data_IF_927328035362
#
_entry.id   IF_927328035362
#
_cell.length_a   1.000
_cell.length_b   1.000
_cell.length_c   1.000
_cell.angle_alpha   90.00
_cell.angle_beta   90.00
_cell.angle_gamma   90.00
#
_symmetry.space_group_name_H-M   'P 1'
#
loop_
_entity.id
_entity.type
_entity.pdbx_description
1 polymer ?
#
# COMPACT_ATOMS: atom_id res chain seq x y z
N UNK A 1 -26.02 35.65 9.84
CA UNK A 1 -25.98 34.28 10.23
C UNK A 1 -26.55 34.10 11.21
N UNK A 2 -27.36 33.47 11.27
CA UNK A 2 -27.98 33.29 12.84
C UNK A 2 -27.59 31.96 13.43
N UNK A 3 -28.09 32.12 15.01
CA UNK A 3 -27.20 31.05 15.91
C UNK A 3 -27.39 30.09 15.82
N UNK A 4 -29.19 30.10 15.33
CA UNK A 4 -29.96 28.90 14.35
C UNK A 4 -29.45 27.81 13.03
N UNK A 5 -28.67 28.89 11.89
CA UNK A 5 -28.01 28.71 11.29
C UNK A 5 -26.54 27.63 11.49
N UNK A 6 -26.28 28.21 12.60
CA UNK A 6 -24.87 27.59 13.07
C UNK A 6 -24.93 26.23 13.85
N UNK A 7 -26.46 25.93 14.97
CA UNK A 7 -26.52 24.79 15.16
C UNK A 7 -27.53 23.93 14.03
N UNK A 8 -27.90 24.21 13.10
CA UNK A 8 -28.37 23.56 12.13
C UNK A 8 -26.90 22.75 11.04
N UNK A 9 -26.13 23.30 11.00
CA UNK A 9 -24.89 23.38 10.59
C UNK A 9 -23.75 22.25 11.20
N UNK A 10 -23.88 22.34 12.62
CA UNK A 10 -23.72 21.39 13.46
C UNK A 10 -24.03 20.24 13.74
N UNK A 11 -25.45 20.00 13.58
CA UNK A 11 -26.09 18.70 14.00
C UNK A 11 -26.10 17.99 12.67
N UNK A 12 -25.73 18.23 11.51
CA UNK A 12 -25.45 17.45 10.02
C UNK A 12 -23.25 16.51 10.07
N UNK A 13 -22.96 17.35 11.12
CA UNK A 13 -21.70 16.72 11.53
C UNK A 13 -21.36 15.45 12.32
N UNK A 14 -22.58 15.58 13.15
CA UNK A 14 -22.62 14.35 14.00
C UNK A 14 -22.98 13.29 13.15
N UNK A 15 -22.06 11.97 13.80
CA UNK A 15 -22.06 10.53 12.86
C UNK A 15 -22.22 10.55 11.25
N UNK A 16 -21.51 11.29 10.66
CA UNK A 16 -21.67 12.05 9.41
C UNK A 16 -20.90 10.74 8.07
N UNK A 17 -19.27 9.94 8.86
CA UNK A 17 -18.91 8.83 8.71
C UNK A 17 -20.00 7.88 8.71
N UNK A 18 -20.36 7.44 9.94
CA UNK A 18 -21.79 6.72 9.94
C UNK A 18 -23.10 6.90 8.82
N UNK A 19 -23.54 7.72 8.64
CA UNK A 19 -24.18 7.91 7.52
C UNK A 19 -23.45 7.56 6.32
N UNK A 20 -22.76 8.07 5.93
CA UNK A 20 -21.95 7.59 5.00
C UNK A 20 -21.63 6.13 4.78
N UNK A 21 -21.27 5.36 5.45
CA UNK A 21 -21.31 4.36 5.58
C UNK A 21 -22.25 3.38 5.58
N UNK A 22 -23.63 3.45 6.44
CA UNK A 22 -25.05 2.85 6.15
C UNK A 22 -25.53 3.06 5.15
N UNK A 23 -25.45 4.25 4.34
CA UNK A 23 -26.17 4.63 2.99
C UNK A 23 -25.42 3.52 1.99
N UNK A 24 -24.04 3.40 2.28
CA UNK A 24 -23.08 2.14 1.25
C UNK A 24 -23.47 0.94 1.21
N UNK A 25 -23.99 0.78 2.66
CA UNK A 25 -24.50 -0.65 2.91
C UNK A 25 -26.08 -0.50 2.49
N UNK A 26 -26.89 0.07 3.20
CA UNK A 26 -27.88 -0.17 2.20
C UNK A 26 -28.07 -0.26 0.55
N UNK A 27 -27.41 0.57 -0.42
CA UNK A 27 -27.37 0.82 -1.64
C UNK A 27 -26.66 -1.12 -1.84
N UNK A 28 -26.02 -1.77 -1.23
CA UNK A 28 -25.55 -2.84 -1.49
C UNK A 28 -24.15 -2.80 -1.79
N UNK A 29 -23.71 -1.38 -1.78
CA UNK A 29 -21.64 -1.64 -2.47
C UNK A 29 -21.17 -2.13 -1.62
N UNK A 30 -21.62 -2.65 0.14
CA UNK A 30 -20.71 -2.87 0.67
C UNK A 30 -21.53 -3.88 1.57
N UNK A 31 -20.79 -4.40 2.48
CA UNK A 31 -21.33 -5.40 3.41
C UNK A 31 -20.90 -4.82 4.64
N UNK A 32 -22.34 -5.22 5.35
CA UNK A 32 -22.31 -4.27 6.98
C UNK A 32 -20.84 -5.24 7.35
N UNK A 33 -20.15 -4.75 8.62
CA UNK A 33 -18.83 -5.33 9.27
C UNK A 33 -19.07 -4.64 10.66
N UNK A 34 -19.03 -5.49 11.48
CA UNK A 34 -19.23 -5.09 13.20
C UNK A 34 -17.75 -4.47 13.63
N UNK A 35 -16.84 -4.64 13.25
CA UNK A 35 -15.19 -4.10 12.92
C UNK A 35 -15.06 -2.99 11.97
N UNK A 36 -15.60 -2.75 11.13
CA UNK A 36 -15.58 -1.71 9.94
C UNK A 36 -16.42 -0.54 11.01
N UNK A 37 -17.62 -0.87 11.25
CA UNK A 37 -18.62 0.36 12.23
C UNK A 37 -18.15 0.72 13.81
N UNK A 38 -17.07 -0.11 14.26
CA UNK A 38 -16.27 -0.01 15.46
C UNK A 38 -15.59 1.30 15.02
N UNK A 39 -14.83 1.36 13.81
CA UNK A 39 -13.81 1.82 13.58
C UNK A 39 -14.50 3.34 12.95
N UNK A 40 -15.87 3.19 12.50
CA UNK A 40 -16.73 4.43 12.17
C UNK A 40 -16.99 5.18 12.97
N UNK A 41 -17.56 4.65 14.14
CA UNK A 41 -17.36 5.43 15.51
C UNK A 41 -16.37 5.98 15.76
N UNK A 42 -14.70 5.80 15.44
CA UNK A 42 -14.00 6.42 16.43
C UNK A 42 -13.75 7.36 14.95
N UNK A 43 -13.44 7.24 13.75
CA UNK A 43 -13.57 8.30 12.74
C UNK A 43 -14.31 9.63 12.98
N UNK A 44 -15.72 9.31 13.07
CA UNK A 44 -16.73 10.02 13.81
C UNK A 44 -16.19 11.09 14.85
N UNK A 45 -15.56 10.55 15.99
CA UNK A 45 -15.24 11.36 16.72
C UNK A 45 -13.79 11.92 16.97
N UNK A 46 -13.25 11.34 15.97
CA UNK A 46 -12.43 12.09 15.25
C UNK A 46 -12.49 13.27 14.27
N UNK A 47 -13.80 13.59 13.67
CA UNK A 47 -14.02 14.33 12.64
C UNK A 47 -14.77 15.73 13.62
N UNK A 48 -15.52 15.18 14.66
CA UNK A 48 -15.80 16.19 15.15
C UNK A 48 -14.86 16.87 15.99
N UNK A 49 -13.76 16.06 16.38
CA UNK A 49 -12.33 16.62 17.15
C UNK A 49 -11.81 17.88 16.22
N UNK A 50 -12.07 17.23 14.70
CA UNK A 50 -11.30 17.85 13.94
C UNK A 50 -11.88 19.48 13.75
N UNK A 51 -13.33 19.17 13.54
CA UNK A 51 -14.21 20.51 13.53
C UNK A 51 -13.90 21.70 14.42
N UNK A 52 -14.42 21.00 16.16
CA UNK A 52 -14.18 21.49 17.24
C UNK A 52 -12.89 22.48 16.90
N UNK A 53 -11.63 21.90 16.70
CA UNK A 53 -10.73 22.78 16.69
C UNK A 53 -10.25 23.70 15.34
N UNK A 54 -11.28 23.48 14.45
CA UNK A 54 -11.08 24.29 13.22
C UNK A 54 -12.12 25.97 13.34
N UNK A 55 -13.23 25.51 14.58
CA UNK A 55 -14.07 26.49 14.62
C UNK A 55 -12.92 27.37 15.75
N UNK A 56 -12.78 26.74 16.98
CA UNK A 56 -12.19 27.23 18.02
C UNK A 56 -11.04 28.34 17.04
N UNK A 57 -10.07 27.90 16.32
CA UNK A 57 -8.73 28.71 15.39
C UNK A 57 -9.90 29.31 14.46
N UNK A 58 -11.01 30.00 14.39
CA UNK A 58 -12.14 30.91 13.72
C UNK A 58 -12.51 31.75 14.55
N UNK A 59 -13.14 31.29 15.96
CA UNK A 59 -13.08 32.07 16.99
C UNK A 59 -12.00 33.05 17.82
N UNK A 60 -10.90 32.15 17.47
CA UNK A 60 -9.55 33.15 18.30
C UNK A 60 -8.70 34.16 17.99
N UNK A 61 -9.71 34.25 16.44
CA UNK A 61 -9.36 35.88 15.77
C UNK A 61 -9.76 37.31 16.37
N UNK A 62 -10.77 36.97 16.73
CA UNK A 62 -11.56 37.88 17.86
C UNK A 62 -11.40 37.37 19.13
N UNK A 63 -11.03 36.81 19.95
CA UNK A 63 -11.31 36.15 21.34
C UNK A 63 -9.33 36.60 21.96
N UNK A 64 -8.34 36.66 21.07
CA UNK A 64 -7.01 37.06 21.93
C UNK A 64 -6.82 37.77 22.99
N UNK A 65 -8.08 38.66 23.24
CA UNK A 65 -8.18 39.71 24.80
C UNK A 65 -8.45 38.89 26.01
N UNK A 66 -9.24 37.63 25.47
CA UNK A 66 -9.39 36.49 27.24
C UNK A 66 -9.55 35.51 27.18
N UNK A 67 -8.30 34.73 26.20
CA UNK A 67 -8.17 33.53 26.20
C UNK A 67 -6.45 32.76 27.19
N UNK A 68 -6.71 32.90 28.66
CA UNK A 68 -6.42 32.07 29.18
C UNK A 68 -6.77 30.84 29.31
N UNK A 69 -6.80 30.05 27.89
CA UNK A 69 -7.79 28.64 27.83
C UNK A 69 -7.19 27.59 28.28
N UNK A 70 -7.43 27.40 28.75
CA UNK A 70 -6.81 25.37 29.06
C UNK A 70 -6.50 24.61 27.79
N UNK A 71 -4.76 24.23 27.89
CA UNK A 71 -4.77 23.10 26.66
C UNK A 71 -5.79 22.48 26.12
N UNK A 72 -6.34 22.57 24.59
CA UNK A 72 -7.01 21.82 23.77
C UNK A 72 -5.83 20.34 23.77
N UNK A 73 -6.87 20.05 24.71
CA UNK A 73 -6.17 18.06 24.62
C UNK A 73 -5.36 18.29 23.12
N UNK A 74 -4.54 17.44 23.14
CA UNK A 74 -3.86 16.70 22.25
C UNK A 74 -5.18 15.69 21.37
N UNK A 75 -5.36 16.22 20.00
CA UNK A 75 -6.16 15.21 19.11
C UNK A 75 -5.45 14.44 18.80
N UNK A 76 -5.60 12.79 19.55
CA UNK A 76 -5.18 11.56 19.28
C UNK A 76 -5.74 11.21 17.75
N UNK A 77 -4.82 11.01 16.34
CA UNK A 77 -5.27 10.40 15.29
C UNK A 77 -5.55 8.85 15.24
N UNK A 78 -5.54 8.25 14.40
CA UNK A 78 -6.36 6.82 14.12
C UNK A 78 -5.52 6.00 13.50
N UNK A 79 -4.66 4.80 13.91
CA UNK A 79 -4.00 4.10 12.74
C UNK A 79 -5.05 2.91 12.64
N UNK A 80 -5.16 2.76 11.08
CA UNK A 80 -5.89 1.44 10.82
C UNK A 80 -5.09 0.59 10.24
N UNK A 81 -4.71 -0.40 10.99
CA UNK A 81 -4.04 -1.78 10.68
C UNK A 81 -5.00 -3.24 10.21
N UNK A 82 -4.92 -4.02 9.32
CA UNK A 82 -5.33 -5.32 9.51
C UNK A 82 -4.95 -5.26 7.29
N UNK A 83 -5.18 -6.85 7.42
CA UNK A 83 -5.04 -7.97 5.94
C UNK A 83 -5.95 -6.94 4.76
N UNK A 84 -5.01 -7.45 3.82
CA UNK A 84 -5.29 -6.00 2.25
C UNK A 84 -7.00 -6.36 2.18
N UNK A 85 -7.63 -7.02 2.24
CA UNK A 85 -9.32 -7.31 1.65
C UNK A 85 -10.30 -5.91 2.80
N UNK A 86 -9.75 -5.31 3.78
CA UNK A 86 -10.57 -4.78 5.11
C UNK A 86 -11.37 -3.70 5.11
N UNK A 87 -11.19 -2.61 3.69
CA UNK A 87 -11.89 -1.13 3.98
C UNK A 87 -11.23 -0.17 3.93
N UNK A 88 -9.86 -0.84 4.65
CA UNK A 88 -8.73 0.52 5.20
C UNK A 88 -9.07 1.67 4.44
N UNK A 89 -8.64 1.95 3.23
CA UNK A 89 -9.04 2.85 2.29
C UNK A 89 -10.33 3.39 2.13
N UNK A 90 -11.17 2.72 2.15
CA UNK A 90 -12.57 3.26 1.97
C UNK A 90 -13.00 4.00 3.09
N UNK A 91 -12.30 2.96 4.31
CA UNK A 91 -12.76 4.10 5.76
C UNK A 91 -12.23 5.17 5.38
N UNK A 92 -10.72 5.79 5.14
CA UNK A 92 -9.96 6.34 5.26
C UNK A 92 -10.27 7.50 4.12
N UNK A 93 -11.15 7.17 2.84
CA UNK A 93 -11.73 8.17 2.78
C UNK A 93 -13.01 8.85 2.88
N UNK A 94 -13.94 7.62 3.33
CA UNK A 94 -14.85 8.03 4.10
C UNK A 94 -14.78 9.57 5.04
N UNK A 95 -13.69 8.91 6.15
CA UNK A 95 -13.46 10.28 6.90
C UNK A 95 -12.85 11.32 6.22
N UNK A 96 -11.56 11.51 5.53
CA UNK A 96 -11.12 12.52 4.42
C UNK A 96 -11.99 12.98 3.96
N UNK A 97 -13.02 12.81 3.11
CA UNK A 97 -14.50 13.48 2.55
C UNK A 97 -14.80 14.26 3.82
N UNK A 98 -15.44 13.67 5.06
CA UNK A 98 -16.39 14.13 6.07
C UNK A 98 -15.47 15.61 6.50
N UNK A 99 -14.27 15.15 6.94
CA UNK A 99 -13.30 15.79 7.64
C UNK A 99 -13.78 17.07 7.37
N UNK A 100 -13.84 18.61 8.26
CA UNK A 100 -14.28 19.92 8.15
C UNK A 100 -12.71 20.82 8.33
N UNK A 101 -11.68 20.75 7.68
CA UNK A 101 -10.54 21.65 8.03
C UNK A 101 -10.28 21.48 6.01
N UNK A 102 -9.88 22.69 5.32
CA UNK A 102 -9.59 23.07 4.43
C UNK A 102 -7.69 22.84 4.24
N UNK A 103 -7.48 22.51 5.53
CA UNK A 103 -5.80 22.00 5.73
C UNK A 103 -5.74 20.49 6.19
N UNK A 104 -6.16 19.55 5.09
CA UNK A 104 -5.95 18.91 5.11
C UNK A 104 -5.44 18.00 3.90
N UNK A 105 -4.19 16.94 4.10
CA UNK A 105 -3.59 16.71 3.23
C UNK A 105 -3.81 15.04 2.80
N UNK A 106 -4.24 14.15 1.76
CA UNK A 106 -3.63 12.70 1.37
C UNK A 106 -3.04 12.35 0.62
N UNK A 107 -1.75 11.38 0.78
CA UNK A 107 -0.92 11.08 0.30
C UNK A 107 -0.44 9.92 0.62
N UNK A 108 0.24 9.17 -0.26
CA UNK A 108 1.01 7.97 0.01
C UNK A 108 1.80 8.36 0.76
N UNK A 109 2.26 7.15 1.67
CA UNK A 109 3.80 7.90 2.52
C UNK A 109 4.98 7.76 1.62
N UNK A 110 5.70 6.93 1.04
CA UNK A 110 6.74 7.11 -0.12
C UNK A 110 6.45 8.50 -1.16
N UNK A 111 5.53 9.04 -1.33
CA UNK A 111 5.29 10.27 -1.78
C UNK A 111 5.67 11.76 -0.47
N UNK A 112 5.22 10.88 0.12
CA UNK A 112 5.19 12.40 1.39
C UNK A 112 7.08 12.51 1.57
N UNK A 113 7.53 11.52 1.83
CA UNK A 113 8.86 10.82 2.24
C UNK A 113 9.75 11.67 1.46
N UNK A 114 9.50 11.28 0.00
CA UNK A 114 10.03 12.31 -1.26
C UNK A 114 10.24 13.50 -0.97
N UNK A 115 8.76 14.09 -1.45
CA UNK A 115 8.81 15.55 -0.72
C UNK A 115 9.27 16.36 0.57
N UNK A 116 9.42 15.72 1.80
CA UNK A 116 10.33 15.96 2.96
C UNK A 116 11.71 15.95 2.49
N UNK A 117 12.17 15.00 1.66
CA UNK A 117 13.68 14.58 1.18
C UNK A 117 14.38 16.16 0.82
N UNK A 118 13.32 16.39 -0.60
CA UNK A 118 13.59 17.53 -1.45
C UNK A 118 13.53 18.68 -0.38
N UNK A 119 12.40 19.08 0.39
CA UNK A 119 12.39 20.14 1.40
C UNK A 119 13.26 20.55 1.91
N UNK A 120 14.32 19.35 2.78
CA UNK A 120 15.30 18.95 3.66
C UNK A 120 16.38 19.48 2.43
N UNK A 121 16.38 19.02 1.32
CA UNK A 121 17.83 19.39 0.55
C UNK A 121 17.80 20.22 0.07
N UNK A 122 16.83 21.34 0.14
CA UNK A 122 16.58 22.68 -0.45
C UNK A 122 17.11 23.49 0.67
N UNK A 123 16.63 23.16 1.81
CA UNK A 123 17.14 23.86 3.49
C UNK A 123 18.26 24.02 3.38
N UNK A 124 19.19 22.48 3.18
CA UNK A 124 20.64 22.12 3.65
C UNK A 124 21.68 23.04 2.46
N UNK A 125 20.51 23.43 1.11
CA UNK A 125 21.63 23.90 -0.27
C UNK A 125 21.38 25.69 0.73
N UNK A 126 20.33 26.46 1.05
CA UNK A 126 20.29 27.15 1.40
C UNK A 126 21.16 28.10 2.57
N UNK A 127 21.08 26.54 3.58
CA UNK A 127 22.07 26.59 4.81
C UNK A 127 23.79 27.32 4.51
N UNK A 128 24.01 26.57 2.84
CA UNK A 128 25.15 26.16 2.68
C UNK A 128 25.77 27.83 1.55
N UNK A 129 24.86 28.11 1.27
CA UNK A 129 25.02 29.55 0.49
C UNK A 129 24.82 30.63 1.38
N UNK A 130 25.07 30.59 2.90
CA UNK A 130 25.50 31.76 3.96
C UNK A 130 23.69 32.52 4.38
N UNK A 131 22.90 31.94 3.56
CA UNK A 131 21.73 32.91 4.39
C UNK A 131 21.17 31.83 6.01
N UNK A 132 20.58 32.82 6.41
CA UNK A 132 20.46 32.24 7.76
C UNK A 132 19.02 31.49 8.51
N UNK A 133 19.24 30.34 7.65
CA UNK A 133 18.42 29.32 8.04
C UNK A 133 18.19 28.15 9.14
N UNK A 134 19.63 28.44 9.84
CA UNK A 134 20.10 27.63 10.91
C UNK A 134 20.52 26.00 10.30
N UNK A 135 20.88 24.99 11.44
CA UNK A 135 21.54 23.77 10.44
C UNK A 135 20.42 22.91 10.39
N UNK A 136 19.71 23.00 11.38
CA UNK A 136 18.55 21.67 11.13
C UNK A 136 17.65 21.56 10.35
N UNK A 137 17.22 20.91 9.55
CA UNK A 137 16.30 21.35 8.16
C UNK A 137 15.28 21.24 9.01
N UNK A 138 15.03 19.96 10.16
CA UNK A 138 13.58 19.40 10.22
C UNK A 138 12.72 20.01 11.01
N UNK A 139 12.59 20.89 12.11
CA UNK A 139 11.98 21.42 12.30
C UNK A 139 11.20 22.89 11.25
N UNK A 140 11.93 23.67 10.74
CA UNK A 140 11.31 24.54 9.72
C UNK A 140 10.08 23.50 8.84
N UNK A 141 11.06 22.91 8.18
CA UNK A 141 10.40 21.73 7.20
C UNK A 141 8.60 21.29 7.82
N UNK A 142 9.28 20.60 9.25
CA UNK A 142 7.29 20.29 9.69
C UNK A 142 6.83 21.54 9.97
N UNK A 143 7.54 22.50 10.54
CA UNK A 143 6.21 23.48 10.87
C UNK A 143 5.75 24.03 9.29
N UNK A 144 6.62 24.36 8.26
CA UNK A 144 6.09 24.22 7.21
C UNK A 144 4.69 23.53 6.52
N UNK A 145 5.18 21.78 6.42
CA UNK A 145 4.11 21.39 6.69
C UNK A 145 2.74 21.22 7.04
N UNK A 146 2.94 21.14 8.61
CA UNK A 146 1.63 21.33 9.57
C UNK A 146 1.08 22.82 9.08
N UNK A 147 1.56 23.53 8.41
CA UNK A 147 1.19 25.38 8.11
C UNK A 147 0.06 24.73 6.94
N UNK A 148 0.46 24.02 5.84
CA UNK A 148 -0.09 23.42 4.76
C UNK A 148 -1.62 22.61 5.07
N UNK A 149 -0.97 21.74 6.06
CA UNK A 149 -1.99 20.25 5.75
C UNK A 149 -1.45 20.23 7.75
N UNK A 150 -2.25 20.32 8.58
CA UNK A 150 -2.28 19.82 10.00
C UNK A 150 -2.92 18.49 10.28
N UNK A 151 -3.73 17.91 8.99
CA UNK A 151 -4.61 16.99 8.39
C UNK A 151 -3.87 16.10 7.71
N UNK A 152 -3.23 14.90 8.64
CA UNK A 152 -2.60 14.30 7.52
C UNK A 152 -3.03 12.56 7.49
N UNK A 153 -3.24 12.11 6.34
CA UNK A 153 -3.91 11.14 5.80
C UNK A 153 -3.24 10.59 4.81
N UNK A 154 -2.50 8.86 5.38
CA UNK A 154 -1.45 8.86 4.58
C UNK A 154 -2.67 7.10 4.17
N UNK A 155 -2.19 6.91 3.22
CA UNK A 155 -2.73 5.90 2.25
C UNK A 155 -1.11 4.71 2.39
N UNK A 156 -1.69 3.17 2.65
CA UNK A 156 -0.36 2.62 2.85
C UNK A 156 0.75 2.67 3.55
N UNK A 157 0.63 2.96 4.56
CA UNK A 157 1.94 3.74 5.77
C UNK A 157 2.71 2.31 5.87
N UNK A 158 3.76 2.31 4.73
CA UNK A 158 4.91 0.87 4.98
C UNK A 158 6.34 1.68 5.24
N UNK A 159 6.76 1.24 6.04
CA UNK A 159 8.82 1.53 5.98
C UNK A 159 9.29 0.79 5.78
N UNK A 160 10.32 0.68 5.02
CA UNK A 160 11.58 -0.23 4.28
C UNK A 160 12.41 0.47 3.65
N UNK A 161 12.71 1.66 3.55
CA UNK A 161 14.01 2.26 3.81
C UNK A 161 14.37 2.62 4.82
N UNK A 162 15.83 2.41 5.04
CA UNK A 162 16.46 3.10 5.82
C UNK A 162 16.87 4.61 6.09
N UNK A 163 16.95 5.10 5.23
CA UNK A 163 17.21 6.20 5.18
C UNK A 163 16.05 7.31 5.47
N UNK A 164 13.87 6.95 5.18
CA UNK A 164 13.25 7.59 6.24
C UNK A 164 13.59 6.95 7.41
N UNK A 165 13.92 5.58 8.22
CA UNK A 165 13.84 5.54 9.32
C UNK A 165 14.69 6.21 10.38
N UNK A 166 15.91 6.75 9.82
CA UNK A 166 16.29 7.71 10.29
C UNK A 166 15.91 9.66 10.65
N UNK A 167 15.46 9.37 9.56
CA UNK A 167 14.38 11.04 10.06
C UNK A 167 12.79 10.85 10.65
N UNK A 168 12.30 9.77 10.58
CA UNK A 168 11.05 9.37 10.58
C UNK A 168 10.97 10.10 11.94
N UNK A 169 11.43 9.78 13.03
CA UNK A 169 11.57 9.89 14.58
C UNK A 169 11.44 10.87 14.78
N UNK A 170 12.53 11.80 14.44
CA UNK A 170 12.88 13.15 14.47
C UNK A 170 11.09 14.04 13.61
N UNK A 171 11.48 13.67 12.72
CA UNK A 171 10.10 14.36 12.27
C UNK A 171 8.58 14.44 12.62
N UNK A 172 8.29 13.21 12.67
CA UNK A 172 7.07 12.92 13.57
C UNK A 172 7.06 13.46 14.65
N UNK A 173 8.28 13.99 15.68
CA UNK A 173 8.17 14.28 16.98
C UNK A 173 7.81 16.10 16.70
N UNK A 174 8.72 16.82 15.75
CA UNK A 174 8.22 17.69 15.24
C UNK A 174 7.00 18.03 14.69
N UNK A 175 6.29 16.96 13.79
CA UNK A 175 5.00 17.46 13.23
C UNK A 175 3.82 17.02 14.26
N UNK A 176 4.19 16.09 15.23
CA UNK A 176 3.37 16.21 16.35
C UNK A 176 3.38 17.35 17.18
N UNK A 177 4.66 18.01 17.35
CA UNK A 177 4.69 18.97 18.54
C UNK A 177 4.09 20.72 17.59
N UNK A 178 4.00 20.38 16.53
CA UNK A 178 3.42 21.66 15.92
C UNK A 178 1.46 21.44 15.67
N UNK A 179 1.26 20.12 16.33
CA UNK A 179 -0.16 19.98 16.36
C UNK A 179 -0.44 19.17 15.07
N UNK A 180 0.42 18.05 14.56
CA UNK A 180 -0.49 17.28 12.96
C UNK A 180 -0.98 16.40 13.45
N UNK A 181 -2.33 15.84 13.29
CA UNK A 181 -2.88 15.06 13.93
C UNK A 181 -3.14 13.89 12.39
N UNK A 182 -2.69 12.29 12.36
CA UNK A 182 -2.25 11.41 11.97
C UNK A 182 -3.44 10.95 11.37
N UNK A 183 -4.12 10.36 10.52
CA UNK A 183 -4.99 9.40 10.05
C UNK A 183 -4.13 8.35 8.94
N UNK A 184 -3.60 7.23 9.45
CA UNK A 184 -3.10 6.25 8.69
C UNK A 184 -3.73 4.79 8.31
N UNK A 185 -3.45 4.22 7.45
CA UNK A 185 -4.11 2.76 6.90
C UNK A 185 -2.55 1.99 6.63
N UNK A 186 -2.46 0.72 7.28
CA UNK A 186 -1.26 -0.23 6.72
C UNK A 186 -1.65 -1.45 6.86
N UNK A 187 -1.18 -2.24 6.58
CA UNK A 187 -1.02 -3.82 6.20
C UNK A 187 -0.32 -4.29 7.80
N UNK A 188 0.77 -3.64 8.04
CA UNK A 188 0.96 -4.07 9.58
C UNK A 188 1.32 -2.82 10.81
N UNK A 189 1.13 -3.48 12.15
CA UNK A 189 0.49 -3.14 12.96
C UNK A 189 1.82 -2.23 13.53
N UNK A 190 1.20 -0.98 14.35
CA UNK A 190 2.81 0.01 14.22
C UNK A 190 3.46 -0.53 15.40
N UNK A 191 3.77 -1.37 16.04
CA UNK A 191 4.77 -1.95 16.77
C UNK A 191 5.37 -3.05 16.00
N UNK A 192 5.15 -3.36 14.49
CA UNK A 192 5.70 -4.41 13.50
C UNK A 192 6.15 -3.58 12.39
N UNK A 193 6.40 -2.11 12.42
CA UNK A 193 6.62 -0.90 11.55
C UNK A 193 8.30 -1.18 11.74
N UNK A 194 8.94 -1.75 9.93
CA UNK A 194 10.21 -1.87 10.00
C UNK A 194 11.02 -3.27 10.85
N UNK A 195 10.37 -4.51 10.95
CA UNK A 195 10.30 -5.19 12.00
C UNK A 195 11.46 -5.60 11.49
N UNK A 196 12.00 -5.91 10.67
CA UNK A 196 13.28 -6.53 10.39
C UNK A 196 14.31 -5.65 9.55
N UNK A 197 14.13 -4.19 9.47
CA UNK A 197 15.08 -3.30 8.89
C UNK A 197 16.20 -3.04 9.48
N UNK A 198 17.18 -3.30 9.09
CA UNK A 198 18.60 -2.85 9.21
C UNK A 198 18.46 -1.14 9.93
N UNK A 199 19.23 -1.60 11.71
CA UNK A 199 19.19 -0.74 12.40
C UNK A 199 18.04 -0.58 13.20
N UNK A 200 17.08 -1.11 13.39
CA UNK A 200 15.62 -1.01 13.77
C UNK A 200 15.69 -0.57 15.57
N UNK A 201 17.15 -0.85 15.86
CA UNK A 201 17.03 0.30 17.36
C UNK A 201 17.03 1.68 17.17
N UNK A 202 17.61 2.15 16.09
CA UNK A 202 17.09 3.60 15.54
C UNK A 202 15.75 4.53 15.32
N UNK A 203 14.72 3.44 14.68
CA UNK A 203 13.66 3.81 14.13
C UNK A 203 12.93 2.92 15.28
N UNK A 204 13.01 2.71 17.04
CA UNK A 204 12.56 2.14 17.73
C UNK A 204 11.90 3.66 18.50
N UNK A 205 12.72 4.33 18.38
CA UNK A 205 11.46 5.69 18.82
C UNK A 205 10.95 6.30 18.23
N UNK A 206 10.29 6.26 17.20
CA UNK A 206 9.45 6.47 16.22
C UNK A 206 8.15 6.03 16.65
N UNK A 207 8.47 4.42 17.09
CA UNK A 207 6.99 3.82 17.68
C UNK A 207 6.61 4.03 18.46
N UNK A 208 7.48 4.47 19.49
CA UNK A 208 6.82 5.35 21.00
C UNK A 208 6.09 6.58 20.41
N UNK A 209 6.46 7.67 19.62
CA UNK A 209 6.28 8.52 19.56
C UNK A 209 4.83 8.80 18.59
N UNK A 210 4.83 7.80 17.71
CA UNK A 210 3.60 7.00 16.86
C UNK A 210 2.23 6.65 18.22
N UNK A 211 2.78 5.80 18.93
CA UNK A 211 1.75 5.24 20.03
C UNK A 211 0.79 6.10 20.91
N UNK A 212 2.13 7.26 21.09
CA UNK A 212 1.12 8.40 21.89
C UNK A 212 0.31 9.22 21.35
N UNK A 213 0.53 9.15 20.03
CA UNK A 213 -0.05 10.48 19.08
C UNK A 213 -1.32 9.82 18.53
N UNK A 214 -1.81 8.06 18.41
CA UNK A 214 -2.64 7.90 17.67
C UNK A 214 -3.25 6.57 18.19
N UNK A 215 -4.54 6.51 17.80
CA UNK A 215 -5.21 5.22 18.35
C UNK A 215 -4.88 4.15 17.47
N UNK A 216 -4.30 3.22 17.61
CA UNK A 216 -4.13 1.62 16.94
C UNK A 216 -5.59 1.21 16.73
N UNK A 217 -6.03 0.49 15.97
CA UNK A 217 -6.98 -0.03 15.48
C UNK A 217 -7.19 -1.18 14.79
N UNK A 218 -6.65 -2.23 14.94
CA UNK A 218 -7.15 -3.47 13.64
C UNK A 218 -8.45 -3.78 13.36
N UNK A 219 -8.39 -4.20 11.90
CA UNK A 219 -9.73 -4.14 11.54
C UNK A 219 -9.70 -6.10 11.00
N UNK A 220 -8.86 -6.73 11.89
CA UNK A 220 -9.00 -8.13 11.96
C UNK A 220 -9.49 -8.97 12.73
N UNK A 221 -10.82 -8.88 12.34
CA UNK A 221 -11.96 -9.77 13.20
C UNK A 221 -12.06 -11.41 12.70
N UNK A 222 -12.91 -11.99 13.28
CA UNK A 222 -12.89 -13.28 12.75
C UNK A 222 -13.72 -13.21 11.64
N UNK A 223 -14.18 -12.36 10.86
CA UNK A 223 -14.92 -12.67 9.61
C UNK A 223 -14.31 -12.18 9.08
N UNK A 224 -14.17 -12.61 7.93
CA UNK A 224 -13.46 -12.55 6.35
C UNK A 224 -14.21 -12.40 5.95
N UNK A 225 -14.80 -10.94 5.08
CA UNK A 225 -15.74 -10.35 3.78
C UNK A 225 -15.07 -10.39 2.72
N UNK A 226 -13.73 -11.39 2.64
CA UNK A 226 -13.25 -11.67 1.16
C UNK A 226 -13.74 -12.60 0.52
N UNK A 227 -14.19 -13.79 1.35
CA UNK A 227 -15.07 -15.20 1.45
C UNK A 227 -16.82 -14.44 0.18
N UNK A 228 -17.07 -13.47 0.11
CA UNK A 228 -18.53 -12.85 -0.46
C UNK A 228 -18.40 -12.70 -1.63
N UNK A 229 -16.81 -12.56 -2.86
CA UNK A 229 -17.08 -12.46 -4.10
C UNK A 229 -15.97 -13.32 -4.55
N UNK A 230 -15.78 -14.30 -4.89
CA UNK A 230 -15.34 -15.17 -5.80
C UNK A 230 -13.78 -16.07 -5.42
N UNK A 231 -14.15 -17.01 -5.25
CA UNK A 231 -12.86 -17.88 -4.92
C UNK A 231 -11.25 -17.93 -3.96
N UNK A 232 -11.49 -18.78 -3.18
CA UNK A 232 -10.13 -19.53 -2.74
C UNK A 232 -9.53 -19.82 -3.97
N UNK A 233 -8.27 -19.29 -4.40
CA UNK A 233 -7.76 -19.71 -5.88
C UNK A 233 -6.26 -19.37 -5.55
N UNK A 234 -5.31 -20.98 -5.23
CA UNK A 234 -3.96 -20.40 -4.62
C UNK A 234 -3.59 -19.69 -6.04
N UNK A 235 -2.93 -19.09 -6.22
CA UNK A 235 -1.67 -17.80 -6.81
C UNK A 235 -0.56 -18.91 -6.81
N UNK A 236 -0.46 -20.18 -6.32
CA UNK A 236 0.87 -20.80 -6.48
C UNK A 236 0.19 -22.36 -6.21
N UNK A 237 -0.08 -23.41 -6.95
CA UNK A 237 -0.16 -24.80 -6.79
C UNK A 237 0.88 -25.49 -6.82
N UNK A 238 1.58 -25.94 -5.55
CA UNK A 238 2.20 -27.28 -5.43
C UNK A 238 2.10 -28.52 -4.87
N UNK A 239 2.37 -29.48 -5.13
CA UNK A 239 3.11 -29.98 -6.08
C UNK A 239 2.46 -29.48 -7.72
N UNK A 240 3.34 -29.40 -8.59
CA UNK A 240 2.61 -29.57 -9.95
C UNK A 240 2.36 -30.54 -10.40
N UNK A 241 1.50 -31.59 -10.11
CA UNK A 241 0.81 -33.06 -10.27
C UNK A 241 -0.71 -32.66 -11.43
N UNK A 242 -1.29 -33.48 -11.30
CA UNK A 242 -2.34 -33.51 -12.00
C UNK A 242 -3.89 -32.49 -11.43
N UNK A 243 -3.89 -32.54 -9.97
CA UNK A 243 -4.69 -31.48 -9.42
C UNK A 243 -4.55 -29.91 -9.60
N UNK A 244 -3.24 -29.91 -9.63
CA UNK A 244 -2.79 -28.49 -9.97
C UNK A 244 -2.99 -28.14 -11.64
N UNK A 245 -2.78 -29.37 -12.33
CA UNK A 245 -3.43 -28.67 -13.93
C UNK A 245 -4.96 -28.58 -14.20
N UNK A 246 -5.39 -29.23 -13.26
CA UNK A 246 -6.88 -29.19 -13.25
C UNK A 246 -7.58 -28.09 -12.73
N UNK A 247 -7.05 -27.44 -11.41
CA UNK A 247 -7.61 -26.64 -10.86
C UNK A 247 -7.12 -24.88 -12.07
N UNK A 248 -5.61 -25.04 -12.46
CA UNK A 248 -5.40 -24.31 -13.35
C UNK A 248 -6.10 -24.25 -14.60
N UNK A 249 -6.67 -25.26 -14.98
CA UNK A 249 -7.56 -25.50 -16.50
C UNK A 249 -8.81 -24.66 -16.11
N UNK A 250 -9.28 -25.18 -14.70
CA UNK A 250 -10.66 -24.24 -14.41
C UNK A 250 -10.56 -22.80 -14.11
N UNK A 251 -9.76 -22.31 -13.10
CA UNK A 251 -9.04 -21.04 -13.40
C UNK A 251 -9.02 -20.15 -14.71
N UNK A 252 -8.47 -20.94 -15.74
CA UNK A 252 -8.55 -20.48 -17.19
C UNK A 252 -9.77 -20.45 -17.73
N UNK A 253 -10.12 -21.44 -18.05
CA UNK A 253 -11.39 -21.21 -18.10
C UNK A 253 -12.30 -20.30 -18.00
N UNK A 254 -12.46 -19.64 -16.63
CA UNK A 254 -13.69 -18.99 -16.49
C UNK A 254 -12.92 -17.01 -16.83
N UNK A 255 -11.79 -17.54 -17.54
CA UNK A 255 -11.62 -15.77 -18.40
C UNK A 255 -11.91 -15.74 -19.39
N UNK A 256 -12.40 -16.91 -20.29
CA UNK A 256 -13.25 -16.75 -21.62
C UNK A 256 -12.91 -17.63 -22.29
N UNK A 257 -12.72 -17.53 -24.04
CA UNK A 257 -12.25 -18.46 -24.83
C UNK A 257 -11.12 -17.97 -25.18
N UNK A 258 -10.10 -19.22 -25.34
CA UNK A 258 -8.86 -19.19 -25.70
C UNK A 258 -8.47 -18.82 -27.55
N UNK A 259 -7.60 -18.43 -27.44
CA UNK A 259 -7.03 -18.05 -28.72
C UNK A 259 -4.96 -17.94 -28.99
N UNK A 260 -4.81 -18.09 -30.03
CA UNK A 260 -3.31 -17.93 -30.11
C UNK A 260 -3.10 -16.33 -30.39
N UNK A 261 -1.78 -15.95 -30.06
CA UNK A 261 -1.30 -14.67 -30.66
C UNK A 261 0.10 -14.27 -30.84
N UNK A 262 0.62 -13.38 -31.24
CA UNK A 262 1.94 -13.45 -31.27
C UNK A 262 2.31 -11.43 -30.57
N UNK A 263 3.71 -11.79 -30.46
CA UNK A 263 4.09 -10.49 -29.73
C UNK A 263 5.50 -9.77 -31.05
N UNK A 264 5.18 -8.98 -31.80
CA UNK A 264 6.03 -8.96 -32.22
C UNK A 264 7.48 -8.02 -31.78
N UNK A 265 8.69 -8.36 -31.51
CA UNK A 265 9.75 -7.87 -31.16
C UNK A 265 10.91 -7.41 -31.57
N UNK A 266 11.68 -6.24 -31.62
CA UNK A 266 12.00 -6.04 -32.63
C UNK A 266 13.53 -6.92 -33.02
N UNK A 267 12.99 -7.37 -34.13
CA UNK A 267 13.33 -8.44 -35.12
C UNK A 267 13.48 -9.92 -34.97
N UNK A 268 12.29 -10.27 -33.90
CA UNK A 268 11.86 -11.69 -33.73
C UNK A 268 10.89 -11.22 -33.44
N UNK A 269 9.54 -12.61 -33.28
CA UNK A 269 7.97 -12.93 -32.64
C UNK A 269 8.32 -14.19 -31.75
N UNK A 270 7.24 -13.26 -30.73
CA UNK A 270 7.06 -14.33 -29.26
C UNK A 270 6.15 -14.78 -29.53
N UNK A 271 5.39 -16.29 -29.35
CA UNK A 271 4.56 -17.02 -30.08
C UNK A 271 3.87 -16.99 -28.16
N UNK A 272 2.36 -16.42 -28.64
CA UNK A 272 1.59 -16.61 -27.19
C UNK A 272 0.88 -17.82 -27.80
N UNK A 273 1.08 -18.99 -26.97
CA UNK A 273 0.12 -19.69 -27.62
C UNK A 273 -1.07 -20.12 -26.71
N UNK A 274 -1.29 -19.14 -25.86
CA UNK A 274 -2.84 -19.65 -25.38
C UNK A 274 -3.05 -18.15 -24.12
N UNK A 275 -3.80 -17.50 -25.14
CA UNK A 275 -4.24 -16.21 -24.55
C UNK A 275 -5.81 -16.24 -24.72
N UNK A 276 -6.20 -15.38 -23.31
CA UNK A 276 -7.76 -15.73 -22.93
C UNK A 276 -7.60 -13.78 -22.17
N UNK A 277 -8.44 -12.43 -23.66
CA UNK A 277 -8.07 -11.42 -23.12
C UNK A 277 -6.57 -11.06 -22.75
N UNK A 278 -6.78 -10.42 -21.52
CA UNK A 278 -4.95 -9.60 -21.50
C UNK A 278 -4.32 -10.74 -20.38
N UNK A 279 -5.33 -11.98 -20.31
CA UNK A 279 -4.24 -13.28 -19.80
C UNK A 279 -3.20 -14.10 -20.96
N UNK A 280 -2.23 -14.64 -20.57
CA UNK A 280 -1.84 -15.52 -21.30
C UNK A 280 -1.41 -17.27 -20.41
N UNK A 281 -1.24 -17.46 -21.14
CA UNK A 281 -1.02 -19.30 -20.03
C UNK A 281 0.23 -20.05 -20.69
N UNK A 282 1.05 -20.36 -20.54
CA UNK A 282 2.26 -21.04 -20.71
C UNK A 282 2.70 -21.85 -19.63
N UNK A 283 3.58 -23.35 -20.24
CA UNK A 283 4.56 -23.82 -19.41
C UNK A 283 5.68 -23.25 -19.58
N UNK A 284 6.39 -23.68 -18.30
CA UNK A 284 7.84 -23.19 -17.97
C UNK A 284 8.93 -23.58 -19.18
N UNK A 285 8.46 -24.78 -20.03
CA UNK A 285 9.29 -24.96 -20.88
C UNK A 285 9.33 -24.16 -22.31
N UNK A 286 8.07 -23.64 -22.61
CA UNK A 286 7.71 -22.58 -23.45
C UNK A 286 8.41 -21.10 -23.20
N UNK A 287 8.31 -20.60 -21.91
CA UNK A 287 8.36 -19.27 -21.61
C UNK A 287 10.16 -19.25 -20.91
N UNK A 288 10.71 -19.99 -20.04
CA UNK A 288 11.92 -20.08 -19.93
C UNK A 288 13.01 -21.02 -19.95
N UNK A 289 12.76 -21.61 -21.04
CA UNK A 289 13.67 -23.25 -21.81
C UNK A 289 13.85 -22.00 -22.80
N UNK A 290 12.82 -21.59 -23.35
CA UNK A 290 13.61 -21.26 -24.92
C UNK A 290 13.96 -19.70 -24.50
N UNK A 291 15.51 -19.55 -25.77
CA UNK A 291 16.06 -17.85 -25.69
C UNK A 291 15.36 -16.85 -25.67
N UNK A 292 14.47 -16.67 -24.49
CA UNK A 292 14.11 -15.18 -24.53
C UNK A 292 14.77 -14.56 -23.64
N UNK A 293 15.14 -13.20 -24.26
CA UNK A 293 15.72 -12.07 -23.52
C UNK A 293 14.78 -11.05 -22.72
N UNK A 294 15.09 -9.76 -22.23
CA UNK A 294 14.45 -8.72 -21.06
C UNK A 294 13.88 -8.30 -21.96
N UNK A 295 13.93 -8.24 -23.23
CA UNK A 295 12.92 -7.38 -24.14
C UNK A 295 11.69 -8.09 -24.69
N UNK A 296 11.68 -9.67 -24.51
CA UNK A 296 10.70 -10.33 -24.92
C UNK A 296 10.00 -10.16 -23.56
N UNK A 297 10.16 -10.10 -22.30
CA UNK A 297 9.35 -10.16 -21.41
C UNK A 297 8.76 -9.36 -20.96
N UNK A 298 9.72 -8.00 -21.60
CA UNK A 298 9.22 -6.75 -21.50
C UNK A 298 7.70 -6.76 -22.22
N UNK A 299 7.88 -7.04 -23.28
CA UNK A 299 6.66 -7.07 -24.62
C UNK A 299 5.55 -7.61 -24.04
N UNK A 300 6.00 -8.65 -23.39
CA UNK A 300 4.93 -10.02 -23.00
C UNK A 300 4.03 -8.96 -21.45
N UNK A 301 4.79 -8.83 -20.54
CA UNK A 301 3.98 -7.58 -19.78
C UNK A 301 3.67 -6.35 -20.13
N UNK A 302 3.80 -5.99 -21.05
CA UNK A 302 2.89 -4.47 -21.89
C UNK A 302 1.80 -5.17 -22.63
N UNK A 303 1.68 -6.29 -22.93
CA UNK A 303 0.30 -7.24 -24.28
C UNK A 303 -0.57 -7.45 -22.62
N UNK A 304 -0.65 -8.37 -21.73
CA UNK A 304 -0.89 -9.41 -20.73
C UNK A 304 -1.02 -8.13 -19.10
N UNK A 305 -1.64 -8.59 -18.37
CA UNK A 305 -2.10 -7.89 -16.85
C UNK A 305 -2.37 -9.73 -16.35
N UNK A 306 -2.26 -10.45 -16.78
CA UNK A 306 -2.05 -11.81 -16.31
C UNK A 306 -1.13 -12.97 -16.62
N UNK A 307 -0.56 -13.70 -16.17
CA UNK A 307 0.22 -14.80 -16.82
C UNK A 307 -0.26 -15.89 -15.47
N UNK A 308 -0.30 -17.33 -16.41
CA UNK A 308 -0.48 -18.50 -15.67
C UNK A 308 0.93 -19.26 -16.61
N UNK A 309 1.53 -19.52 -15.28
CA UNK A 309 3.04 -20.39 -15.51
C UNK A 309 2.77 -21.79 -15.24
N UNK A 310 2.61 -23.13 -15.94
CA UNK A 310 2.45 -24.29 -15.89
C UNK A 310 3.43 -25.40 -15.87
N UNK A 311 3.58 -25.80 -14.64
CA UNK A 311 4.62 -26.76 -14.23
C UNK A 311 6.55 -26.12 -13.91
N UNK A 312 6.22 -24.96 -12.99
CA UNK A 312 7.31 -24.78 -12.50
C UNK A 312 8.65 -25.52 -12.18
N UNK A 313 9.32 -25.95 -12.52
CA UNK A 313 10.40 -26.98 -12.08
C UNK A 313 11.32 -26.64 -10.67
N UNK A 314 11.48 -27.69 -9.65
CA UNK A 314 12.95 -27.38 -9.35
C UNK A 314 14.37 -26.97 -10.11
N UNK A 315 15.16 -25.27 -9.78
CA UNK A 315 16.21 -25.56 -10.60
C UNK A 315 17.39 -25.87 -10.10
N UNK A 316 18.10 -26.79 -10.61
CA UNK A 316 19.43 -26.69 -10.34
C UNK A 316 19.95 -26.64 -11.13
N UNK A 317 21.57 -27.17 -11.16
CA UNK A 317 23.07 -26.58 -12.06
C UNK A 317 22.89 -26.91 -13.56
N UNK A 318 21.69 -28.17 -14.25
CA UNK A 318 21.92 -28.11 -15.17
C UNK A 318 20.14 -27.20 -15.93
N UNK A 319 19.67 -26.69 -15.18
CA UNK A 319 18.41 -25.58 -15.84
C UNK A 319 18.97 -23.82 -15.24
N UNK A 320 20.45 -23.81 -15.27
CA UNK A 320 20.98 -22.65 -14.81
C UNK A 320 20.65 -21.59 -15.92
N UNK A 321 20.76 -21.50 -17.15
CA UNK A 321 20.17 -20.72 -17.61
C UNK A 321 18.41 -20.19 -17.77
N UNK A 322 17.89 -21.29 -17.73
CA UNK A 322 16.65 -21.17 -17.23
C UNK A 322 16.34 -20.28 -16.09
N UNK A 323 17.01 -20.86 -15.07
CA UNK A 323 16.65 -19.94 -14.00
C UNK A 323 17.06 -18.52 -13.98
N UNK A 324 17.87 -18.21 -14.59
CA UNK A 324 18.00 -16.66 -14.78
C UNK A 324 16.45 -16.44 -15.80
N UNK A 325 16.78 -17.42 -17.03
CA UNK A 325 15.58 -16.47 -17.38
C UNK A 325 14.31 -16.37 -16.62
N UNK A 326 13.69 -17.25 -15.79
CA UNK A 326 12.86 -17.14 -14.83
C UNK A 326 13.07 -16.18 -13.94
N UNK A 327 14.07 -15.97 -13.31
CA UNK A 327 14.73 -14.62 -12.35
C UNK A 327 14.47 -13.25 -12.72
N UNK A 328 14.82 -13.49 -14.48
CA UNK A 328 14.20 -12.07 -15.09
C UNK A 328 12.64 -12.08 -15.36
N UNK A 329 11.81 -12.96 -15.98
CA UNK A 329 10.38 -13.11 -15.98
C UNK A 329 10.11 -12.32 -14.95
N UNK A 330 10.32 -13.28 -13.62
CA UNK A 330 9.36 -12.63 -12.13
C UNK A 330 10.16 -11.05 -12.06
N UNK A 331 11.32 -10.71 -12.49
CA UNK A 331 11.50 -9.41 -12.12
C UNK A 331 10.43 -8.41 -12.91
N UNK A 332 10.72 -8.98 -14.25
CA UNK A 332 9.74 -8.00 -15.48
C UNK A 332 8.18 -8.09 -14.71
N UNK A 333 7.59 -9.17 -14.31
CA UNK A 333 6.27 -9.06 -13.77
C UNK A 333 5.95 -8.44 -12.60
N UNK A 334 6.84 -8.31 -11.25
CA UNK A 334 6.60 -7.74 -10.20
C UNK A 334 6.82 -6.24 -10.69
N UNK A 335 7.85 -5.69 -11.48
CA UNK A 335 8.31 -4.52 -11.59
C UNK A 335 6.96 -3.94 -12.40
N UNK A 336 6.42 -4.53 -13.22
CA UNK A 336 5.06 -4.23 -14.08
C UNK A 336 3.97 -4.36 -13.35
N UNK A 337 3.44 -5.15 -12.24
CA UNK A 337 2.80 -5.37 -11.43
C UNK A 337 1.87 -6.11 -12.14
N UNK A 338 2.26 -7.32 -12.58
CA UNK A 338 1.64 -8.53 -13.41
C UNK A 338 1.16 -9.75 -12.62
N UNK A 339 0.16 -9.75 -12.54
CA UNK A 339 -0.61 -10.73 -11.66
C UNK A 339 0.11 -12.68 -12.15
N UNK A 340 0.56 -13.14 -11.07
CA UNK A 340 1.04 -14.52 -11.54
C UNK A 340 0.16 -15.59 -10.86
N UNK A 341 0.37 -16.65 -11.80
CA UNK A 341 -0.33 -17.74 -11.03
C UNK A 341 0.42 -18.88 -11.78
N UNK A 342 0.87 -19.48 -10.79
CA UNK A 342 1.67 -20.53 -11.29
C UNK A 342 1.18 -22.32 -10.54
N UNK A 343 1.50 -23.14 -11.25
CA UNK A 343 1.98 -24.54 -10.47
C UNK A 343 3.36 -24.71 -10.50
N UNK A 344 4.04 -25.47 -9.28
CA UNK A 344 5.49 -25.28 -9.44
C UNK A 344 5.64 -26.61 -8.29
N UNK A 345 6.90 -27.16 -8.77
CA UNK A 345 7.41 -28.43 -8.10
C UNK A 345 7.65 -28.05 -6.67
N UNK A 346 7.86 -27.23 -6.14
CA UNK A 346 8.14 -26.33 -4.76
C UNK A 346 7.57 -25.32 -4.51
N UNK A 347 7.51 -25.04 -2.78
CA UNK A 347 7.37 -23.64 -2.78
C UNK A 347 8.58 -22.58 -3.35
N UNK A 348 8.14 -21.27 -3.44
CA UNK A 348 9.37 -20.67 -4.20
C UNK A 348 10.61 -20.53 -3.36
N UNK A 349 10.76 -20.51 -1.87
CA UNK A 349 12.39 -20.91 -1.24
C UNK A 349 12.69 -22.40 -1.50
N UNK A 350 12.17 -23.47 -1.91
CA UNK A 350 12.07 -24.52 -2.78
C UNK A 350 12.78 -24.80 -3.81
N UNK A 351 12.57 -23.87 -4.59
CA UNK A 351 12.46 -24.07 -6.28
C UNK A 351 14.13 -23.75 -6.62
N UNK A 352 15.05 -23.47 -5.62
CA UNK A 352 16.84 -23.35 -6.45
C UNK A 352 17.40 -24.16 -5.53
N UNK A 353 18.16 -24.71 -6.27
CA UNK A 353 19.13 -26.00 -5.67
C UNK A 353 20.42 -25.58 -6.68
N UNK A 354 20.70 -24.75 -6.85
CA UNK A 354 22.21 -24.14 -7.46
C UNK A 354 23.00 -23.91 -6.12
N UNK A 355 24.00 -25.05 -6.49
CA UNK A 355 25.25 -25.11 -5.55
C UNK A 355 26.50 -23.87 -5.63
N UNK A 356 26.35 -23.44 -6.82
CA UNK A 356 27.60 -22.58 -7.23
C UNK A 356 26.78 -21.79 -8.28
N UNK A 357 27.23 -20.02 -8.30
CA UNK A 357 27.54 -19.07 -8.66
C UNK A 357 26.40 -18.26 -8.69
N UNK A 358 26.09 -17.01 -8.88
CA UNK A 358 25.71 -15.52 -8.41
C UNK A 358 24.28 -15.72 -8.23
N UNK A 359 23.46 -16.64 -9.44
CA UNK A 359 22.61 -17.57 -9.57
C UNK A 359 21.35 -17.61 -8.34
N UNK A 360 22.45 -18.35 -7.47
CA UNK A 360 21.95 -19.07 -5.73
C UNK A 360 21.40 -17.34 -4.88
N UNK A 361 22.26 -16.42 -5.03
CA UNK A 361 21.83 -15.14 -4.24
C UNK A 361 20.62 -14.17 -5.19
N UNK A 362 20.57 -14.25 -6.57
CA UNK A 362 19.77 -13.87 -7.31
C UNK A 362 18.40 -14.27 -6.99
N UNK A 363 18.76 -15.53 -6.67
CA UNK A 363 17.18 -16.46 -6.54
C UNK A 363 16.74 -15.87 -5.44
N UNK A 364 17.48 -15.90 -3.96
CA UNK A 364 16.58 -15.68 -3.07
C UNK A 364 16.11 -14.29 -3.28
N UNK A 365 16.16 -13.47 -3.85
CA UNK A 365 15.64 -12.11 -4.20
C UNK A 365 14.23 -12.43 -4.95
N UNK A 366 14.40 -13.35 -5.98
CA UNK A 366 13.09 -13.88 -6.54
C UNK A 366 12.24 -15.08 -5.92
N UNK A 367 12.62 -15.62 -5.00
CA UNK A 367 12.12 -16.36 -3.94
C UNK A 367 10.91 -15.35 -3.28
N UNK A 368 11.46 -14.27 -2.60
CA UNK A 368 11.18 -13.25 -1.72
C UNK A 368 9.73 -12.38 -2.64
N UNK A 369 10.48 -11.93 -4.05
CA UNK A 369 9.57 -11.38 -5.02
C UNK A 369 8.07 -12.24 -5.15
N UNK A 370 8.37 -13.36 -5.25
CA UNK A 370 7.31 -14.63 -5.84
C UNK A 370 6.31 -14.78 -4.30
N UNK A 371 7.17 -15.02 -2.85
CA UNK A 371 6.01 -15.00 -1.44
C UNK A 371 5.52 -13.40 -1.77
N UNK A 372 5.85 -12.17 -2.07
CA UNK A 372 5.27 -10.57 -1.74
C UNK A 372 4.00 -10.73 -3.30
N UNK A 373 4.21 -11.21 -4.29
CA UNK A 373 3.31 -11.60 -5.51
C UNK A 373 2.25 -12.64 -5.13
N UNK A 374 2.11 -13.56 -4.08
CA UNK A 374 1.39 -14.38 -3.80
C UNK A 374 1.02 -13.89 -2.48
N UNK A 375 1.64 -13.21 -2.19
CA UNK A 375 0.78 -11.95 -0.89
C UNK A 375 -1.05 -11.78 -0.89
N UNK A 376 -1.59 -11.65 -0.29
CA UNK A 376 -2.57 -11.21 -0.85
C UNK A 376 -2.53 -8.90 -0.64
N UNK A 377 -3.06 -8.55 -1.75
CA UNK A 377 -3.04 -7.29 -1.92
C UNK A 377 -1.98 -7.39 -3.47
N UNK A 378 -1.49 -8.14 -4.13
CA UNK A 378 -0.40 -7.49 -5.43
C UNK A 378 -1.45 -7.58 -6.29
N UNK A 379 -2.83 -8.28 -6.53
CA UNK A 379 -3.76 -8.20 -7.51
C UNK A 379 -4.29 -6.76 -7.40
N UNK A 380 -4.59 -5.90 -6.69
CA UNK A 380 -5.26 -4.57 -6.10
C UNK A 380 -4.35 -3.25 -6.78
N UNK A 381 -3.09 -3.70 -7.01
CA UNK A 381 -2.14 -2.63 -7.70
C UNK A 381 -2.37 -2.77 -9.21
N UNK A 382 -2.83 -4.02 -9.57
CA UNK A 382 -2.87 -4.37 -11.28
C UNK A 382 -4.26 -3.87 -11.42
N UNK A 383 -5.03 -3.76 -11.37
CA UNK A 383 -6.87 -3.37 -11.73
C UNK A 383 -6.67 -1.77 -12.00
N UNK A 384 -5.62 -1.02 -11.18
CA UNK A 384 -5.98 0.41 -10.57
C UNK A 384 -4.82 0.90 -12.14
N UNK A 385 -3.67 0.23 -12.95
CA UNK A 385 -2.75 0.35 -13.64
C UNK A 385 -3.43 0.46 -15.08
N UNK A 386 -4.53 -0.79 -15.65
CA UNK A 386 -4.94 -1.00 -16.46
C UNK A 386 -6.38 0.21 -17.35
N UNK A 387 -6.88 1.05 -15.83
CA UNK A 387 -7.61 2.08 -16.50
C UNK A 387 -6.91 3.22 -16.73
N UNK A 388 -6.17 3.49 -17.14
CA UNK A 388 -5.74 4.94 -17.68
C UNK A 388 -5.17 5.35 -19.31
#
# INVERSE_FOLDING_TARGET
MSEIDRAESHADTDNAITRRYEALARAGDITPDTHQRAVVRRLDRLSEAVTRRQLARKSSALGWLFARGKPVSAIRGVYLSGAVGRGKTMLLDLFFNAAQTPQKRRVHFNAFMADIHDRIGRHRALARSGKPVGDDPIPPVAKAVAAESWLLCFDEFSVTDIADAMILSRLFTALFAEGVVLVATSNVPPDDLYKDGLNRSLFTPFLAVLARHVDAVSLDGPVDYRLTRGRLDPHWLTPADRDADAAMDVAWAELGPESAGELKVKGRTVVLPRLAGRAARFTFAELCEQPHGARDYLALAGRIDTLFLDHVPVMDNTLRNAAKRFILLVDTLYDRRIALRASAAAEPDGLCRLTSGTEKFEFARTASRLNEMRSEGWDKAVGDASGR
#
